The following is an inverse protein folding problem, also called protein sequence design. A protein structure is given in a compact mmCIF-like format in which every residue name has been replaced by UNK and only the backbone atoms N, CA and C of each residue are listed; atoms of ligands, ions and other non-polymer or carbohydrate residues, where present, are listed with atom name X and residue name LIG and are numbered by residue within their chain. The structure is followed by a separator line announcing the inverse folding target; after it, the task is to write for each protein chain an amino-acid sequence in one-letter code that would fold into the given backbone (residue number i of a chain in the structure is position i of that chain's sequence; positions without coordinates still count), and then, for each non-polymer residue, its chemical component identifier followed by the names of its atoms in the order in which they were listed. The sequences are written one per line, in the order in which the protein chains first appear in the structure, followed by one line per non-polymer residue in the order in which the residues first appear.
data_IF_003478809416
#
_entry.id   IF_003478809416
#
_cell.length_a   1.000
_cell.length_b   1.000
_cell.length_c   1.000
_cell.angle_alpha   90.00
_cell.angle_beta   90.00
_cell.angle_gamma   90.00
#
_symmetry.space_group_name_H-M   'P 1'
#
loop_
_entity.id
_entity.type
_entity.pdbx_description
1 polymer ?
#
# COMPACT_ATOMS: atom_id res chain seq x y z
N UNK A 1 -8.18 -8.50 -4.46
CA UNK A 1 -6.58 -7.99 -4.13
C UNK A 1 -5.49 -7.90 -5.49
N UNK A 2 -5.91 -8.74 -6.33
CA UNK A 2 -4.30 -8.41 -7.54
C UNK A 2 -4.90 -7.25 -8.11
N UNK A 3 -5.79 -6.15 -8.22
CA UNK A 3 -6.03 -5.56 -8.78
C UNK A 3 -5.34 -4.05 -7.95
N UNK A 4 -5.64 -4.00 -6.85
CA UNK A 4 -5.25 -3.39 -6.00
C UNK A 4 -3.73 -3.06 -6.00
N UNK A 5 -3.43 -4.66 -5.69
CA UNK A 5 -2.10 -4.69 -5.73
C UNK A 5 -0.68 -4.19 -7.02
N UNK A 6 -1.67 -4.42 -8.48
CA UNK A 6 -0.89 -3.83 -9.56
C UNK A 6 -1.02 -1.90 -9.26
N UNK A 7 -2.52 -1.84 -8.84
CA UNK A 7 -2.62 -0.07 -8.92
C UNK A 7 -1.49 0.32 -7.75
N UNK A 8 -1.18 -0.25 -7.05
CA UNK A 8 -0.41 0.28 -5.99
C UNK A 8 1.17 0.26 -6.19
N UNK A 9 1.73 -0.94 -6.70
CA UNK A 9 2.89 -1.21 -7.63
C UNK A 9 3.50 -0.15 -8.88
N UNK A 10 2.19 0.39 -9.29
CA UNK A 10 1.91 0.92 -10.31
C UNK A 10 2.61 2.36 -10.33
N UNK A 11 1.60 3.08 -8.80
CA UNK A 11 2.15 4.24 -7.96
C UNK A 11 3.46 4.32 -7.64
N UNK A 12 3.72 3.49 -7.24
CA UNK A 12 5.32 3.52 -6.76
C UNK A 12 6.22 3.28 -7.72
N UNK A 13 6.22 2.78 -8.98
CA UNK A 13 7.17 2.58 -10.16
C UNK A 13 7.24 4.26 -10.64
N UNK A 14 5.95 4.95 -11.08
CA UNK A 14 5.41 6.33 -11.61
C UNK A 14 6.36 7.05 -11.15
N UNK A 15 5.96 7.31 -9.70
CA UNK A 15 6.83 8.23 -8.67
C UNK A 15 7.90 8.21 -8.57
N UNK A 16 8.71 6.51 -8.04
CA UNK A 16 9.97 6.56 -8.21
C UNK A 16 11.10 6.95 -9.38
N UNK A 17 10.09 6.10 -10.22
CA UNK A 17 11.21 6.18 -11.98
C UNK A 17 10.83 7.88 -12.36
N UNK A 18 10.32 8.86 -12.28
CA UNK A 18 10.41 10.09 -12.77
C UNK A 18 10.75 11.21 -11.78
N UNK A 19 11.86 11.00 -12.06
CA UNK A 19 12.99 12.38 -10.60
C UNK A 19 12.15 13.67 -10.68
N UNK A 20 11.48 14.52 -11.92
CA UNK A 20 10.28 15.40 -11.10
C UNK A 20 9.07 14.90 -10.06
N UNK A 21 8.86 14.33 -10.16
CA UNK A 21 7.31 13.66 -9.71
C UNK A 21 7.99 13.14 -8.40
N UNK A 22 9.06 12.61 -8.37
CA UNK A 22 9.62 12.05 -7.01
C UNK A 22 10.12 13.58 -6.28
N UNK A 23 10.35 14.86 -6.91
CA UNK A 23 10.70 15.73 -5.65
C UNK A 23 9.87 16.73 -5.45
N UNK A 24 8.58 16.68 -5.99
CA UNK A 24 7.59 16.81 -5.60
C UNK A 24 6.75 16.04 -4.63
N UNK A 25 6.81 14.82 -4.65
CA UNK A 25 6.69 13.79 -3.52
C UNK A 25 7.05 13.88 -2.44
N UNK A 26 8.23 14.52 -2.69
CA UNK A 26 9.43 13.44 -1.29
C UNK A 26 9.57 15.57 -0.34
N UNK A 27 8.85 16.74 -0.90
CA UNK A 27 8.14 17.78 -0.38
C UNK A 27 7.23 17.89 0.47
N UNK A 28 5.88 17.16 -0.41
CA UNK A 28 4.44 16.85 0.13
C UNK A 28 4.45 15.67 0.95
N UNK A 29 5.64 14.64 1.30
CA UNK A 29 5.48 13.73 2.05
C UNK A 29 6.35 13.41 2.76
N UNK A 30 6.33 13.53 4.11
CA UNK A 30 6.82 12.88 5.44
C UNK A 30 7.64 11.83 5.13
N UNK A 31 6.94 10.78 4.12
CA UNK A 31 7.67 9.24 4.02
C UNK A 31 8.14 9.42 2.70
N UNK A 32 9.27 8.16 2.52
CA UNK A 32 9.69 7.49 1.27
C UNK A 32 8.99 6.50 1.13
N UNK A 33 8.96 6.23 -0.39
CA UNK A 33 8.95 4.69 -0.78
C UNK A 33 10.07 3.84 -0.10
N UNK A 34 9.85 3.14 0.72
CA UNK A 34 11.35 2.17 1.17
C UNK A 34 11.42 1.45 -0.18
N UNK A 35 13.45 1.23 -0.30
CA UNK A 35 13.67 0.07 -0.97
C UNK A 35 12.88 -1.64 -0.55
N UNK A 36 12.62 -2.43 -1.47
CA UNK A 36 12.70 -3.75 -1.07
C UNK A 36 13.50 -4.55 -0.36
N UNK A 37 13.01 -4.81 1.13
CA UNK A 37 13.39 -5.99 1.85
C UNK A 37 13.64 -7.38 1.21
N UNK A 38 14.13 -8.37 1.47
CA UNK A 38 14.26 -9.78 0.07
C UNK A 38 13.16 -10.53 -0.02
N UNK A 39 12.22 -10.35 1.54
CA UNK A 39 10.77 -11.35 1.61
C UNK A 39 10.23 -11.13 0.39
N UNK A 40 9.93 -12.00 -0.89
CA UNK A 40 8.72 -11.91 -1.75
C UNK A 40 7.25 -11.61 -1.17
N UNK A 41 6.68 -12.02 -0.08
CA UNK A 41 5.15 -12.05 0.33
C UNK A 41 5.13 -11.09 1.55
N UNK A 42 5.89 -10.42 2.22
CA UNK A 42 6.04 -9.06 2.88
C UNK A 42 6.21 -8.03 1.81
N UNK A 43 7.23 -8.09 0.52
CA UNK A 43 6.72 -6.93 -0.04
C UNK A 43 5.37 -6.28 -0.81
N UNK A 44 4.54 -7.15 -0.96
CA UNK A 44 3.16 -7.06 -1.61
C UNK A 44 2.53 -6.33 -0.52
N UNK A 45 2.41 -6.48 0.81
CA UNK A 45 1.73 -6.16 1.82
C UNK A 45 2.79 -4.37 2.15
N UNK A 46 3.69 -4.44 2.14
CA UNK A 46 4.98 -3.48 2.76
C UNK A 46 4.61 -2.31 1.44
N UNK A 47 4.53 -2.39 0.28
CA UNK A 47 4.31 -1.63 -0.54
C UNK A 47 2.47 -1.12 -0.65
N UNK A 48 1.56 -2.07 -0.31
CA UNK A 48 0.24 -1.76 -0.04
C UNK A 48 -0.05 -0.70 0.70
N UNK A 49 0.72 -1.26 2.19
CA UNK A 49 0.54 -0.23 3.47
C UNK A 49 1.34 1.09 3.64
N UNK A 50 2.42 1.02 3.20
CA UNK A 50 3.71 2.31 2.44
C UNK A 50 2.38 3.45 1.68
N UNK A 51 1.75 2.95 0.36
CA UNK A 51 1.10 3.77 -0.24
C UNK A 51 0.01 4.52 0.39
N UNK A 52 -0.78 3.46 0.71
CA UNK A 52 -1.96 3.34 2.21
C UNK A 52 -1.57 5.13 3.45
N UNK A 53 -0.54 5.17 3.76
CA UNK A 53 0.22 5.93 4.89
C UNK A 53 0.52 7.29 3.75
N UNK A 54 0.77 7.04 2.76
CA UNK A 54 1.17 8.03 1.81
C UNK A 54 0.27 8.89 0.99
N UNK A 55 -1.02 7.90 0.86
CA UNK A 55 -2.37 8.82 0.75
C UNK A 55 -2.45 10.51 0.44
N UNK A 56 -2.35 10.96 1.90
CA UNK A 56 -1.97 12.36 2.00
C UNK A 56 -1.39 13.29 1.23
N UNK A 57 0.68 12.95 1.02
CA UNK A 57 1.12 13.13 0.46
C UNK A 57 1.10 13.13 -0.93
N UNK A 58 0.36 11.85 -1.84
CA UNK A 58 0.18 11.86 -2.91
C UNK A 58 -0.90 12.98 -3.44
N UNK A 59 -2.07 13.07 -2.73
CA UNK A 59 -2.71 14.31 -3.16
C UNK A 59 -2.25 15.30 -3.13
N UNK A 60 -1.48 15.84 -1.83
CA UNK A 60 -0.75 16.70 -2.61
C UNK A 60 0.23 16.89 -3.42
N UNK A 61 0.57 16.05 -3.60
CA UNK A 61 1.80 15.73 -4.98
C UNK A 61 0.24 16.24 -6.40
N UNK A 62 -0.78 15.73 -6.31
CA UNK A 62 -1.69 15.88 -7.38
C UNK A 62 -1.85 17.21 -8.01
N UNK A 63 -2.20 18.21 -6.58
CA UNK A 63 -2.92 19.31 -5.96
C UNK A 63 -1.73 20.08 -6.57
N UNK A 64 -0.49 20.52 -6.36
CA UNK A 64 1.07 20.78 -6.27
C UNK A 64 0.77 22.02 -7.72
N UNK A 65 1.39 22.90 -7.83
CA UNK A 65 1.34 23.55 -8.94
C UNK A 65 2.79 23.66 -9.79
N UNK A 66 3.49 22.28 -9.55
CA UNK A 66 4.89 21.88 -10.03
C UNK A 66 4.09 20.87 -10.52
N UNK A 67 3.10 19.83 -10.32
CA UNK A 67 2.56 19.02 -10.98
C UNK A 67 1.55 19.05 -12.55
N UNK A 68 0.87 20.54 -11.94
CA UNK A 68 -0.07 20.61 -13.35
C UNK A 68 0.97 21.45 -14.88
N UNK A 69 2.39 22.17 -13.76
CA UNK A 69 3.08 22.49 -15.26
C UNK A 69 3.69 21.27 -15.89
N UNK A 70 3.88 20.35 -15.10
CA UNK A 70 4.39 18.75 -15.90
C UNK A 70 3.00 18.69 -16.98
N UNK A 71 2.27 18.71 -16.19
CA UNK A 71 1.23 17.89 -16.92
C UNK A 71 0.40 18.27 -18.35
N UNK A 72 0.78 19.47 -18.20
CA UNK A 72 0.77 20.32 -19.46
C UNK A 72 1.59 19.89 -20.50
N UNK A 73 3.22 20.29 -19.95
CA UNK A 73 3.85 19.75 -20.93
C UNK A 73 4.05 18.30 -21.03
N UNK A 74 3.51 17.17 -20.47
CA UNK A 74 3.19 16.24 -21.25
C UNK A 74 1.53 15.44 -21.17
N UNK A 75 0.80 16.51 -21.84
CA UNK A 75 -0.55 16.72 -22.08
C UNK A 75 -1.03 15.01 -22.54
N UNK A 76 0.48 14.26 -23.55
CA UNK A 76 0.37 13.29 -24.39
C UNK A 76 0.04 12.31 -23.87
N UNK A 77 0.71 12.30 -22.18
CA UNK A 77 1.34 11.10 -22.29
C UNK A 77 0.34 10.55 -20.67
N UNK A 78 -0.38 9.06 -20.92
CA UNK A 78 -1.48 8.76 -20.52
C UNK A 78 -1.40 8.40 -19.05
N UNK A 79 -0.05 8.30 -18.91
CA UNK A 79 0.97 7.75 -17.81
C UNK A 79 0.55 8.68 -16.52
N UNK A 80 0.70 9.69 -16.36
CA UNK A 80 0.18 11.00 -15.79
C UNK A 80 -1.39 11.68 -15.24
N UNK A 81 -2.29 11.32 -16.67
CA UNK A 81 -3.59 11.09 -16.49
C UNK A 81 -4.22 9.85 -15.50
N UNK A 82 -3.68 8.70 -15.78
CA UNK A 82 -3.57 7.51 -14.95
C UNK A 82 -3.55 7.85 -13.70
N UNK A 83 -2.21 7.99 -13.53
CA UNK A 83 -1.82 8.43 -12.08
C UNK A 83 -2.91 9.59 -11.56
N UNK A 84 -2.85 10.51 -11.78
CA UNK A 84 -4.23 11.42 -10.99
C UNK A 84 -5.38 11.14 -10.81
N UNK A 85 -6.15 10.46 -11.70
CA UNK A 85 -7.25 9.29 -11.72
C UNK A 85 -7.29 8.22 -10.45
N UNK A 86 -6.03 7.60 -10.44
CA UNK A 86 -5.98 6.79 -9.07
C UNK A 86 -5.84 7.43 -8.01
N UNK A 87 -4.74 8.57 -8.08
CA UNK A 87 -4.70 9.08 -6.76
C UNK A 87 -6.19 9.89 -6.18
N UNK A 88 -6.98 10.70 -7.05
CA UNK A 88 -7.97 11.47 -6.27
C UNK A 88 -9.27 10.76 -6.80
N UNK A 89 -9.29 10.05 -7.96
CA UNK A 89 -10.59 9.57 -7.89
C UNK A 89 -10.59 8.05 -7.62
N UNK A 90 -10.23 7.48 -7.53
CA UNK A 90 -10.55 5.71 -7.43
C UNK A 90 -10.18 5.49 -5.89
N UNK A 91 -11.56 5.97 -4.83
CA UNK A 91 -11.66 5.87 -3.57
C UNK A 91 -12.26 3.98 -3.66
N UNK A 92 -12.45 3.66 -4.44
CA UNK A 92 -12.64 2.08 -4.67
C UNK A 92 -11.72 1.66 -3.89
N UNK A 93 -10.46 1.77 -4.78
CA UNK A 93 -8.92 1.54 -4.99
C UNK A 93 -8.52 1.67 -3.17
N UNK A 94 -8.49 2.52 -2.69
CA UNK A 94 -8.03 3.30 -1.18
C UNK A 94 -8.72 2.52 0.13
N UNK A 95 -10.46 2.63 0.14
CA UNK A 95 -10.98 1.44 0.67
C UNK A 95 -10.59 0.04 0.52
N UNK A 96 -10.57 -0.36 -0.46
CA UNK A 96 -10.25 -2.03 -0.52
C UNK A 96 -8.68 -2.28 -0.24
N UNK A 97 -8.11 -1.29 -0.25
CA UNK A 97 -6.67 -1.48 -0.03
C UNK A 97 -6.56 -1.26 1.73
N UNK A 98 -7.43 -0.18 2.02
CA UNK A 98 -7.55 -0.47 3.90
C UNK A 98 -8.56 -1.70 4.59
N UNK A 99 -8.95 -2.64 3.47
CA UNK A 99 -9.73 -3.65 3.75
C UNK A 99 -8.83 -4.91 3.53
N UNK A 100 -7.83 -4.92 2.40
CA UNK A 100 -6.71 -5.92 2.64
C UNK A 100 -5.88 -5.59 4.06
N UNK A 101 -5.56 -4.53 4.16
CA UNK A 101 -4.62 -3.87 5.13
C UNK A 101 -5.41 -5.09 6.43
N UNK A 102 -5.96 -4.55 6.64
CA UNK A 102 -6.93 -4.83 8.02
C UNK A 102 -6.29 -6.94 8.09
N UNK A 103 -7.16 -7.00 6.75
CA UNK A 103 -7.48 -8.74 6.87
C UNK A 103 -6.03 -9.61 6.85
N UNK A 104 -4.71 -9.10 6.17
CA UNK A 104 -3.76 -9.24 6.12
C UNK A 104 -2.66 -9.11 7.68
N UNK A 105 -3.24 -7.82 8.43
CA UNK A 105 -2.40 -8.10 9.65
C UNK A 105 -2.16 -8.76 10.51
N UNK A 106 -3.24 -10.04 11.01
CA UNK A 106 -2.55 -10.87 11.86
C UNK A 106 -1.85 -12.03 11.09
N UNK A 107 -1.76 -12.22 9.73
CA UNK A 107 -1.00 -13.15 8.92
C UNK A 107 0.48 -12.19 9.08
N UNK A 108 0.56 -10.90 8.92
CA UNK A 108 1.81 -10.32 8.96
C UNK A 108 2.60 -10.00 10.64
N UNK A 109 1.69 -10.20 11.02
CA UNK A 109 1.85 -10.15 13.00
C UNK A 109 2.39 -11.65 13.19
N UNK A 110 1.79 -12.74 12.59
CA UNK A 110 2.30 -14.10 13.04
C UNK A 110 3.63 -14.12 11.93
N UNK A 111 3.99 -13.82 11.07
CA UNK A 111 5.28 -14.08 10.49
C UNK A 111 6.40 -13.42 10.66
N UNK A 112 5.99 -11.92 11.27
CA UNK A 112 7.03 -10.96 11.96
C UNK A 112 7.37 -12.10 12.98
N UNK A 113 6.68 -12.70 13.96
CA UNK A 113 6.75 -13.48 15.09
C UNK A 113 7.84 -14.83 14.97
N UNK A 114 7.84 -15.39 13.81
CA UNK A 114 8.41 -16.87 13.35
C UNK A 114 9.65 -16.03 12.76
N UNK A 115 9.58 -15.04 12.37
CA UNK A 115 11.06 -14.35 11.84
C UNK A 115 11.97 -14.13 13.13
N UNK A 116 11.16 -14.03 14.26
CA UNK A 116 12.15 -13.42 16.06
C UNK A 116 13.31 -14.34 16.09
N UNK A 117 14.47 -14.90 16.07
CA UNK A 117 15.11 -15.51 16.92
C UNK A 117 14.64 -15.71 18.21
N UNK A 118 14.56 -17.23 18.27
CA UNK A 118 13.77 -17.98 19.67
C UNK A 118 12.06 -18.38 19.49
N UNK A 119 12.01 -18.34 18.24
CA UNK A 119 10.28 -18.68 18.09
C UNK A 119 10.45 -20.03 17.70
N UNK A 120 9.46 -21.12 19.08
CA UNK A 120 9.34 -22.33 19.40
C UNK A 120 8.21 -22.85 18.26
N UNK A 121 8.49 -23.84 18.07
CA UNK A 121 7.20 -24.62 17.26
C UNK A 121 6.02 -24.55 18.03
N UNK A 122 5.63 -24.52 19.44
CA UNK A 122 4.64 -24.58 20.39
C UNK A 122 3.90 -22.87 20.63
N UNK A 123 5.40 -21.81 20.18
CA UNK A 123 4.34 -20.27 19.72
C UNK A 123 3.91 -20.40 18.81
N UNK A 124 4.24 -20.98 17.58
CA UNK A 124 3.67 -20.65 16.24
C UNK A 124 2.77 -21.52 16.30
N UNK A 125 1.92 -22.46 16.53
CA UNK A 125 0.92 -23.22 16.85
C UNK A 125 -0.29 -22.62 17.77
N UNK A 126 0.31 -21.82 18.53
CA UNK A 126 -0.62 -20.71 19.74
C UNK A 126 -1.04 -19.53 18.54
N UNK A 127 -0.22 -18.85 17.85
CA UNK A 127 0.06 -17.90 17.13
C UNK A 127 -1.69 -18.03 15.78
N UNK A 128 -1.48 -19.66 15.36
CA UNK A 128 -2.21 -20.68 14.09
C UNK A 128 -3.55 -20.03 14.99
N UNK A 129 -3.61 -20.63 16.16
CA UNK A 129 -4.96 -20.72 16.46
C UNK A 129 -5.52 -19.53 17.12
N UNK A 130 -4.55 -18.33 17.50
CA UNK A 130 -5.61 -17.00 17.28
C UNK A 130 -5.62 -16.77 16.06
N UNK A 131 -5.04 -16.91 15.07
CA UNK A 131 -5.21 -16.27 13.71
C UNK A 131 -6.63 -16.95 13.36
N UNK A 132 -6.89 -18.50 13.40
CA UNK A 132 -8.71 -18.48 13.19
C UNK A 132 -9.15 -18.02 13.84
N UNK A 133 -8.89 -18.06 14.95
CA UNK A 133 -10.56 -16.94 15.79
C UNK A 133 -10.56 -15.66 15.51
N UNK A 134 -9.48 -15.01 14.80
CA UNK A 134 -9.88 -13.91 14.59
C UNK A 134 -10.02 -13.67 12.83
N UNK A 135 -9.87 -14.49 12.31
CA UNK A 135 -10.31 -14.82 10.92
C UNK A 135 -12.21 -15.35 10.95
N UNK A 136 -12.62 -16.14 12.10
CA UNK A 136 -13.72 -16.15 12.53
C UNK A 136 -14.56 -15.20 12.68
N UNK A 137 -14.03 -14.24 13.55
CA UNK A 137 -14.92 -13.06 14.15
C UNK A 137 -14.58 -12.03 12.99
N UNK A 138 -13.53 -11.81 12.11
CA UNK A 138 -14.09 -11.21 10.59
C UNK A 138 -15.12 -11.92 9.91
N UNK A 139 -15.47 -13.31 9.82
CA UNK A 139 -16.30 -13.67 9.07
C UNK A 139 -17.60 -13.09 9.52
N UNK A 140 -17.68 -13.24 10.46
CA UNK A 140 -19.04 -13.43 11.71
C UNK A 140 -19.35 -11.78 11.38
N UNK A 141 -18.79 -10.40 11.45
CA UNK A 141 -18.79 -9.35 11.00
C UNK A 141 -19.66 -9.29 10.03
N UNK A 142 -18.89 -9.84 8.43
CA UNK A 142 -19.43 -9.47 7.18
C UNK A 142 -20.66 -10.60 6.64
N UNK A 143 -21.22 -11.26 7.42
CA UNK A 143 -22.73 -12.04 7.36
C UNK A 143 -23.98 -11.19 7.86
N UNK A 144 -22.94 -10.21 8.98
CA UNK A 144 -24.58 -9.01 10.27
C UNK A 144 -24.50 -7.82 9.22
N UNK A 145 -24.12 -7.88 8.10
CA UNK A 145 -24.55 -6.69 7.12
C UNK A 145 -25.52 -7.05 5.46
#
# INVERSE_FOLDING_TARGET
MRVVLEKAKFIVRFVTSKPKVLNIFRANSSLQFQKPSATRFCYMFLVLERVLRVRKGLLRTVVAEEWYSIQEVKSGDTLYTQFSNIVMGDEQFWKKGEIIMHALKPLHSMLRITDMEGSTLGLIYEYVDRIGECIEKIEGLMENE
#
